data_IF_726693406032
#
_entry.id   IF_726693406032
#
_cell.length_a   1.000
_cell.length_b   1.000
_cell.length_c   1.000
_cell.angle_alpha   90.00
_cell.angle_beta   90.00
_cell.angle_gamma   90.00
#
_symmetry.space_group_name_H-M   'P 1'
#
loop_
_entity.id
_entity.type
_entity.pdbx_description
1 polymer ?
#
# COMPACT_ATOMS: atom_id res chain seq x y z
N UNK A 1 -3.81 -39.64 -75.01
CA UNK A 1 -4.55 -38.78 -73.97
C UNK A 1 -4.75 -38.81 -73.00
N UNK A 2 -4.49 -40.44 -72.49
CA UNK A 2 -4.96 -40.29 -70.92
C UNK A 2 -4.01 -40.09 -69.56
N UNK A 3 -2.63 -40.61 -70.18
CA UNK A 3 -1.50 -40.43 -69.03
C UNK A 3 -0.87 -38.62 -68.83
N UNK A 4 -1.35 -38.20 -70.06
CA UNK A 4 -0.62 -36.05 -70.04
C UNK A 4 -2.12 -35.55 -68.70
N UNK A 5 -3.32 -35.80 -68.67
CA UNK A 5 -4.23 -35.32 -68.30
C UNK A 5 -4.04 -35.95 -66.51
N UNK A 6 -3.81 -37.00 -66.34
CA UNK A 6 -3.34 -37.71 -64.95
C UNK A 6 -2.30 -36.86 -64.68
N UNK A 7 -0.96 -36.69 -65.18
CA UNK A 7 -0.20 -35.88 -64.77
C UNK A 7 -0.46 -34.25 -64.44
N UNK A 8 -1.38 -34.07 -65.40
CA UNK A 8 -1.82 -32.53 -65.12
C UNK A 8 -2.47 -32.14 -63.80
N UNK A 9 -3.43 -33.29 -63.19
CA UNK A 9 -4.55 -33.29 -62.58
C UNK A 9 -3.98 -33.49 -60.99
N UNK A 10 -3.26 -34.65 -61.47
CA UNK A 10 -2.25 -34.92 -60.27
C UNK A 10 -1.50 -33.52 -59.27
N UNK A 11 -0.69 -32.90 -60.17
CA UNK A 11 0.10 -31.51 -60.21
C UNK A 11 -0.95 -30.75 -59.59
N UNK A 12 -2.16 -30.87 -60.13
CA UNK A 12 -2.69 -29.45 -59.55
C UNK A 12 -3.38 -29.63 -58.43
N UNK A 13 -3.75 -31.24 -58.16
CA UNK A 13 -4.28 -31.37 -56.37
C UNK A 13 -3.33 -31.82 -55.63
N UNK A 14 -1.73 -32.14 -55.97
CA UNK A 14 -0.49 -31.62 -55.31
C UNK A 14 -0.17 -30.31 -54.76
N UNK A 15 -0.28 -29.19 -56.04
CA UNK A 15 -0.41 -27.40 -55.56
C UNK A 15 -1.26 -27.19 -54.83
N UNK A 16 -2.30 -27.45 -54.70
CA UNK A 16 -3.69 -27.13 -54.03
C UNK A 16 -3.68 -27.73 -52.53
N UNK A 17 -3.56 -29.35 -52.40
CA UNK A 17 -2.94 -29.67 -51.40
C UNK A 17 -1.82 -28.69 -50.10
N UNK A 18 -0.87 -28.64 -51.42
CA UNK A 18 0.75 -28.09 -50.40
C UNK A 18 0.07 -26.39 -49.92
N UNK A 19 -0.68 -25.65 -50.87
CA UNK A 19 -1.15 -24.57 -50.57
C UNK A 19 -2.18 -24.43 -48.99
N UNK A 20 -2.91 -25.43 -48.69
CA UNK A 20 -3.79 -25.29 -48.04
C UNK A 20 -3.63 -25.91 -46.70
N UNK A 21 -2.31 -26.82 -47.00
CA UNK A 21 -1.20 -27.26 -45.66
C UNK A 21 -0.16 -25.75 -45.38
N UNK A 22 -0.01 -25.23 -46.30
CA UNK A 22 1.01 -23.95 -45.66
C UNK A 22 0.56 -22.32 -45.23
N UNK A 23 -1.08 -22.69 -45.90
CA UNK A 23 -1.88 -21.94 -44.95
C UNK A 23 -2.27 -22.13 -43.68
N UNK A 24 -2.78 -23.12 -43.36
CA UNK A 24 -2.80 -24.17 -41.84
C UNK A 24 -2.07 -23.56 -41.05
N UNK A 25 -0.51 -23.98 -41.95
CA UNK A 25 0.54 -24.18 -40.72
C UNK A 25 1.07 -22.34 -40.30
N UNK A 26 0.85 -21.54 -41.34
CA UNK A 26 0.76 -19.87 -41.12
C UNK A 26 0.01 -19.62 -40.37
N UNK A 27 -1.83 -20.03 -39.95
CA UNK A 27 -2.35 -19.63 -39.17
C UNK A 27 -1.94 -20.14 -38.09
N UNK A 28 -1.59 -21.61 -37.92
CA UNK A 28 -1.18 -22.11 -36.18
C UNK A 28 0.27 -21.44 -35.72
N UNK A 29 1.03 -21.02 -36.53
CA UNK A 29 2.19 -20.38 -36.62
C UNK A 29 1.98 -18.11 -35.86
N UNK A 30 0.86 -18.11 -36.44
CA UNK A 30 0.10 -16.46 -36.29
C UNK A 30 -0.60 -16.58 -34.91
N UNK A 31 -1.42 -18.00 -34.61
CA UNK A 31 -1.86 -18.05 -33.43
C UNK A 31 -1.07 -18.31 -32.60
N UNK A 32 -0.29 -19.30 -32.50
CA UNK A 32 0.62 -18.93 -31.03
C UNK A 32 1.54 -18.00 -31.35
N UNK A 33 1.78 -17.45 -32.15
CA UNK A 33 2.54 -16.12 -32.20
C UNK A 33 1.90 -14.87 -31.15
N UNK A 34 0.60 -14.94 -31.19
CA UNK A 34 -0.63 -13.76 -30.74
C UNK A 34 -0.95 -14.22 -29.35
N UNK A 35 -0.58 -15.57 -28.77
CA UNK A 35 -0.84 -16.26 -27.69
C UNK A 35 0.62 -15.44 -27.18
N UNK A 36 1.60 -16.08 -27.16
CA UNK A 36 2.90 -15.69 -26.61
C UNK A 36 2.15 -13.89 -26.15
N UNK A 37 2.63 -13.41 -27.20
CA UNK A 37 2.31 -12.01 -27.39
C UNK A 37 1.00 -11.59 -25.95
N UNK A 38 -0.39 -12.28 -26.28
CA UNK A 38 -0.51 -11.81 -24.93
C UNK A 38 -0.84 -11.97 -23.50
N UNK A 39 -0.09 -13.21 -23.51
CA UNK A 39 0.70 -13.87 -22.48
C UNK A 39 1.97 -13.63 -21.82
N UNK A 40 2.47 -12.41 -22.45
CA UNK A 40 3.92 -11.91 -22.42
C UNK A 40 3.74 -10.25 -21.92
N UNK A 41 2.11 -9.96 -22.54
CA UNK A 41 1.65 -8.72 -22.00
C UNK A 41 1.26 -8.73 -20.92
N UNK A 42 0.31 -9.85 -20.23
CA UNK A 42 -0.57 -9.96 -19.31
C UNK A 42 0.58 -10.11 -17.92
N UNK A 43 1.64 -11.28 -18.39
CA UNK A 43 2.85 -11.00 -17.30
C UNK A 43 3.84 -10.08 -17.02
N UNK A 44 4.00 -8.81 -18.23
CA UNK A 44 4.61 -8.00 -17.62
C UNK A 44 3.46 -6.68 -17.14
N UNK A 45 2.19 -6.65 -16.98
CA UNK A 45 1.56 -5.53 -16.51
C UNK A 45 1.64 -5.87 -15.73
N UNK A 46 1.78 -7.56 -14.57
CA UNK A 46 1.63 -8.60 -13.69
C UNK A 46 2.54 -7.60 -12.92
N UNK A 47 4.00 -7.69 -13.29
CA UNK A 47 5.45 -7.94 -13.13
C UNK A 47 5.07 -6.31 -12.48
N UNK A 48 4.64 -5.04 -13.72
CA UNK A 48 4.92 -3.80 -13.05
C UNK A 48 3.57 -3.30 -12.14
N UNK A 49 2.70 -4.06 -11.35
CA UNK A 49 1.92 -3.85 -10.49
C UNK A 49 2.81 -4.77 -9.20
N UNK A 50 3.04 -5.78 -9.30
CA UNK A 50 3.98 -6.15 -8.10
C UNK A 50 5.18 -5.08 -7.92
N UNK A 51 6.23 -4.76 -8.96
CA UNK A 51 7.43 -3.93 -8.86
C UNK A 51 6.97 -3.04 -7.86
N UNK A 52 5.52 -2.14 -8.40
CA UNK A 52 5.17 -0.80 -8.07
C UNK A 52 4.40 -1.36 -6.56
N UNK A 53 4.08 -2.18 -6.26
CA UNK A 53 3.61 -2.34 -4.52
C UNK A 53 5.08 -2.68 -3.65
N UNK A 54 5.98 -3.27 -4.49
CA UNK A 54 7.22 -3.64 -3.26
C UNK A 54 7.95 -2.17 -3.39
N UNK A 55 8.12 -1.16 -4.25
CA UNK A 55 8.48 -0.01 -4.35
C UNK A 55 7.57 0.73 -3.11
N UNK A 56 6.13 0.75 -2.73
CA UNK A 56 5.92 1.45 -2.08
C UNK A 56 6.25 0.56 -1.06
N UNK A 57 5.47 -0.62 -0.48
CA UNK A 57 6.21 -0.89 0.28
C UNK A 57 7.60 -0.91 1.60
N UNK A 58 8.83 -0.82 0.45
CA UNK A 58 10.39 -0.91 1.15
C UNK A 58 10.47 0.37 1.18
N UNK A 59 9.37 1.88 0.29
CA UNK A 59 9.63 3.53 1.07
C UNK A 59 8.85 3.36 2.49
N UNK A 60 7.95 3.04 2.52
CA UNK A 60 7.09 2.96 3.77
C UNK A 60 7.95 2.03 5.04
N UNK A 61 8.57 1.23 4.59
CA UNK A 61 9.89 0.70 5.65
C UNK A 61 10.67 1.11 5.95
N UNK A 62 11.33 2.40 4.79
CA UNK A 62 12.38 3.12 5.21
C UNK A 62 11.92 4.94 5.91
N UNK A 63 10.71 5.19 5.82
CA UNK A 63 10.02 6.53 6.36
C UNK A 63 9.66 5.62 7.42
N UNK A 64 9.11 4.70 7.85
CA UNK A 64 8.88 4.06 9.27
C UNK A 64 10.29 4.11 10.24
N UNK A 65 11.69 3.68 10.02
CA UNK A 65 12.73 3.30 10.22
C UNK A 65 13.47 4.74 10.38
N UNK A 66 13.00 5.73 9.45
CA UNK A 66 13.46 6.81 9.99
C UNK A 66 12.74 7.90 11.06
N UNK A 67 11.46 7.68 10.35
CA UNK A 67 10.65 8.51 11.99
C UNK A 67 11.05 7.72 13.11
N UNK A 68 10.64 6.43 13.45
CA UNK A 68 10.77 6.27 14.49
C UNK A 68 12.23 6.56 15.65
N UNK A 69 13.30 6.55 14.55
CA UNK A 69 14.54 6.84 15.22
C UNK A 69 14.62 8.49 15.55
N UNK A 70 13.68 9.24 14.72
CA UNK A 70 13.71 10.72 15.13
C UNK A 70 12.27 11.01 16.30
N UNK A 71 11.37 9.98 16.61
CA UNK A 71 10.75 9.68 17.59
C UNK A 71 11.45 9.32 19.19
N UNK A 72 12.20 9.23 18.79
CA UNK A 72 13.27 8.55 20.16
C UNK A 72 13.60 10.06 20.67
N UNK A 73 13.84 11.39 19.80
CA UNK A 73 13.52 12.88 20.42
C UNK A 73 12.36 13.34 20.27
N UNK A 74 11.31 13.31 21.58
CA UNK A 74 10.78 13.83 22.33
C UNK A 74 9.38 14.43 21.44
N UNK A 75 10.24 15.57 21.03
CA UNK A 75 9.06 16.98 20.35
C UNK A 75 7.89 16.32 19.44
N UNK A 76 8.10 15.93 18.68
CA UNK A 76 7.06 15.45 16.99
C UNK A 76 5.49 14.62 17.76
N UNK A 77 5.73 13.64 18.89
CA UNK A 77 4.68 13.30 19.58
C UNK A 77 3.29 14.63 19.64
N UNK A 78 3.81 15.58 20.13
CA UNK A 78 3.09 16.26 20.78
C UNK A 78 2.14 16.99 19.22
N UNK A 79 2.69 17.13 18.34
CA UNK A 79 1.93 17.63 17.23
C UNK A 79 0.93 16.88 16.33
N UNK A 80 1.48 15.18 16.75
CA UNK A 80 0.34 14.10 16.44
C UNK A 80 -0.80 14.55 17.37
N UNK A 81 -0.45 14.66 18.46
CA UNK A 81 -1.67 14.30 19.70
C UNK A 81 -2.28 15.68 19.86
N UNK A 82 -1.82 16.98 19.14
CA UNK A 82 -2.96 18.34 18.95
C UNK A 82 -3.50 18.12 18.26
N UNK A 83 -3.07 17.59 16.90
CA UNK A 83 -3.97 17.53 15.45
C UNK A 83 -5.32 16.64 16.11
N UNK A 84 -4.86 15.26 16.57
CA UNK A 84 -5.32 14.50 16.74
C UNK A 84 -6.97 14.82 17.67
N UNK A 85 -6.30 15.38 18.44
CA UNK A 85 -7.27 15.94 19.73
C UNK A 85 -8.58 17.18 19.03
N UNK A 86 -7.61 17.91 18.26
CA UNK A 86 -8.30 19.33 17.27
C UNK A 86 -9.72 18.12 16.70
N UNK A 87 -9.00 17.26 15.59
CA UNK A 87 -9.61 16.73 14.74
C UNK A 87 -10.59 16.17 15.35
N UNK A 88 -10.68 15.15 16.62
CA UNK A 88 -11.78 14.57 16.86
C UNK A 88 -12.78 15.18 17.92
N UNK A 89 -12.06 16.49 18.05
CA UNK A 89 -12.97 17.63 19.21
C UNK A 89 -13.02 16.93 20.49
N UNK A 90 -12.06 16.05 21.28
CA UNK A 90 -12.18 15.43 22.02
C UNK A 90 -11.92 16.71 23.43
N UNK A 91 -12.77 16.75 23.46
CA UNK A 91 -13.19 18.08 25.09
C UNK A 91 -13.21 17.57 26.17
N UNK A 92 -13.96 16.01 26.12
CA UNK A 92 -14.18 15.23 27.39
C UNK A 92 -13.02 15.12 28.62
N UNK A 93 -13.50 13.98 29.48
CA UNK A 93 -12.39 14.02 30.23
C UNK A 93 -11.57 12.41 29.34
N UNK A 94 -10.17 11.94 29.26
CA UNK A 94 -9.76 11.09 28.59
C UNK A 94 -8.44 10.82 29.60
N UNK A 95 -8.10 9.45 29.23
CA UNK A 95 -6.57 9.02 29.14
C UNK A 95 -5.85 8.76 28.00
N UNK A 96 -4.57 9.25 27.99
CA UNK A 96 -3.56 8.99 26.95
C UNK A 96 -2.49 7.78 27.57
N UNK A 97 -2.18 7.01 26.85
CA UNK A 97 -1.63 5.85 27.57
C UNK A 97 -0.19 5.77 26.37
N UNK A 98 0.96 6.01 26.67
CA UNK A 98 2.45 6.25 25.56
C UNK A 98 3.20 5.36 26.48
N UNK A 99 5.01 5.68 25.62
CA UNK A 99 5.52 5.05 26.42
C UNK A 99 6.33 6.05 27.10
N UNK A 100 6.96 5.45 28.20
CA UNK A 100 7.58 6.32 29.51
C UNK A 100 8.18 7.88 29.13
N UNK A 101 9.24 7.92 27.57
CA UNK A 101 10.22 8.81 27.70
C UNK A 101 9.22 9.71 26.95
N UNK A 102 7.94 9.67 26.71
CA UNK A 102 6.72 11.16 25.89
C UNK A 102 6.15 11.95 27.29
N UNK A 103 6.14 11.36 28.50
CA UNK A 103 5.07 11.49 29.61
C UNK A 103 5.64 13.03 29.89
N UNK A 104 6.60 13.50 30.01
CA UNK A 104 6.81 14.73 30.21
C UNK A 104 6.17 15.87 29.57
N UNK A 105 6.83 15.78 28.06
CA UNK A 105 6.43 16.60 27.20
C UNK A 105 4.57 16.58 26.76
N UNK A 106 4.26 15.56 26.76
CA UNK A 106 2.86 15.39 26.49
C UNK A 106 1.97 15.91 27.80
N UNK A 107 2.74 16.10 29.25
CA UNK A 107 2.29 17.05 30.26
C UNK A 107 2.08 18.18 30.24
N UNK A 108 2.89 18.97 29.24
CA UNK A 108 3.67 19.93 29.57
C UNK A 108 2.44 20.41 28.41
N UNK A 109 2.18 19.69 26.91
CA UNK A 109 1.17 20.04 26.07
C UNK A 109 -0.40 20.13 26.58
N UNK A 110 -0.65 18.84 27.18
CA UNK A 110 -1.69 19.34 27.79
C UNK A 110 -2.76 20.14 28.82
N UNK A 111 -1.03 21.16 28.95
CA UNK A 111 -1.38 22.08 30.44
C UNK A 111 -1.74 23.56 29.19
N UNK A 112 -0.75 23.70 28.37
CA UNK A 112 -1.10 24.46 27.27
C UNK A 112 -2.19 24.08 26.59
N UNK A 113 -2.90 23.38 25.93
CA UNK A 113 -3.90 22.64 25.55
C UNK A 113 -5.17 23.43 26.61
N UNK A 114 -5.07 23.05 27.78
CA UNK A 114 -6.25 23.37 28.59
C UNK A 114 -5.92 25.07 29.43
N UNK A 115 -5.25 25.75 29.09
CA UNK A 115 -5.09 26.77 29.16
C UNK A 115 -5.74 27.55 28.03
N UNK A 116 -5.58 26.90 26.76
CA UNK A 116 -5.76 27.61 25.65
C UNK A 116 -7.59 26.89 25.54
N UNK A 117 -8.07 26.84 26.65
CA UNK A 117 -9.63 26.00 26.66
C UNK A 117 -10.26 25.10 25.77
N UNK A 118 -9.03 24.02 24.76
CA UNK A 118 -8.95 23.71 23.87
C UNK A 118 -9.48 22.05 24.55
N UNK A 119 -9.45 21.66 26.00
CA UNK A 119 -9.94 20.56 26.39
C UNK A 119 -10.11 21.19 27.39
N UNK A 120 -11.11 20.49 27.96
CA UNK A 120 -12.63 21.24 29.10
C UNK A 120 -12.78 20.02 30.46
N UNK A 121 -12.36 18.66 29.71
CA UNK A 121 -12.29 17.81 30.84
C UNK A 121 -11.24 17.42 31.46
N UNK A 122 -11.03 16.20 32.25
CA UNK A 122 -9.65 16.07 33.18
C UNK A 122 -8.99 15.36 32.27
N UNK A 123 -7.53 15.17 31.80
CA UNK A 123 -7.22 14.46 31.29
C UNK A 123 -5.73 14.02 31.70
N UNK A 124 -5.61 12.30 32.02
CA UNK A 124 -4.77 11.62 32.74
C UNK A 124 -3.07 11.10 31.27
N UNK A 125 -2.16 11.07 31.99
CA UNK A 125 -1.32 10.14 31.32
C UNK A 125 -0.97 9.05 32.11
N UNK A 126 -0.61 7.75 31.17
CA UNK A 126 0.00 6.64 31.55
C UNK A 126 0.75 6.15 31.26
N UNK A 127 1.96 5.60 31.39
CA UNK A 127 2.58 5.33 31.02
C UNK A 127 2.57 3.47 30.64
N UNK A 128 3.11 3.60 29.20
CA UNK A 128 2.85 1.82 28.77
C UNK A 128 4.08 1.98 28.28
N UNK A 129 4.64 0.77 28.76
CA UNK A 129 6.43 0.13 28.03
C UNK A 129 6.06 -0.57 26.77
N UNK A 130 4.79 -1.33 26.65
CA UNK A 130 4.59 -1.58 25.68
C UNK A 130 4.17 -1.04 24.39
N UNK A 131 3.79 0.04 24.56
CA UNK A 131 3.36 1.01 23.13
C UNK A 131 4.96 1.54 22.93
N UNK A 132 5.57 1.64 21.94
CA UNK A 132 6.50 1.87 21.29
C UNK A 132 6.72 3.17 21.36
N UNK A 133 8.17 4.06 21.27
CA UNK A 133 8.10 5.34 21.33
C UNK A 133 7.09 6.01 19.67
N UNK A 134 6.68 7.20 19.52
CA UNK A 134 5.96 7.57 18.32
C UNK A 134 4.59 7.23 18.48
N UNK A 135 3.89 6.52 19.41
CA UNK A 135 2.86 6.00 19.42
C UNK A 135 2.22 6.36 20.74
N UNK A 136 0.89 6.38 20.66
CA UNK A 136 -0.17 6.76 21.69
C UNK A 136 -1.30 6.17 21.74
N UNK A 137 -2.05 6.07 22.94
CA UNK A 137 -4.00 5.45 22.26
C UNK A 137 -4.76 6.40 23.60
N UNK A 138 -5.54 7.48 22.73
CA UNK A 138 -6.23 8.20 23.65
C UNK A 138 -7.19 6.91 24.41
N UNK A 139 -7.87 6.89 25.14
CA UNK A 139 -9.21 5.96 25.67
C UNK A 139 -10.43 7.43 26.09
N UNK A 140 -11.12 7.20 25.64
CA UNK A 140 -12.57 8.56 26.08
C UNK A 140 -13.54 7.16 26.05
N UNK A 141 -14.46 8.00 26.97
CA UNK A 141 -15.84 7.02 27.08
C UNK A 141 -16.91 7.06 25.94
N UNK A 142 -16.42 7.23 24.50
CA UNK A 142 -16.81 6.68 23.57
C UNK A 142 -15.92 5.67 22.53
N UNK A 143 -14.61 5.47 23.29
CA UNK A 143 -13.92 4.66 22.97
C UNK A 143 -12.24 4.86 22.44
N UNK A 144 -11.79 3.99 21.97
CA UNK A 144 -10.04 4.10 21.90
C UNK A 144 -9.49 4.68 20.61
N UNK A 145 -8.43 5.07 20.31
CA UNK A 145 -8.41 6.30 18.97
C UNK A 145 -6.70 5.57 19.36
N UNK A 146 -6.07 5.03 18.43
CA UNK A 146 -4.83 5.01 18.11
C UNK A 146 -4.12 6.31 17.62
N UNK A 147 -2.99 6.80 17.97
CA UNK A 147 -2.14 7.57 17.06
C UNK A 147 -1.32 7.36 16.85
N UNK A 148 0.16 7.96 16.23
CA UNK A 148 1.17 7.81 16.35
C UNK A 148 1.67 7.48 14.75
N UNK A 149 2.96 7.50 14.41
CA UNK A 149 3.45 6.89 13.30
C UNK A 149 3.28 5.61 13.01
N UNK A 150 2.94 4.58 13.39
CA UNK A 150 2.35 3.55 12.70
C UNK A 150 0.78 3.77 11.79
N UNK A 151 0.01 4.30 12.68
CA UNK A 151 -1.14 4.75 12.39
C UNK A 151 -1.02 5.41 10.88
N UNK A 152 -0.28 6.71 11.28
CA UNK A 152 -0.04 7.37 9.62
C UNK A 152 0.76 6.63 8.48
N UNK A 153 1.83 5.95 8.76
CA UNK A 153 2.13 5.12 7.79
C UNK A 153 1.09 4.11 7.43
N UNK A 154 0.25 3.41 7.99
CA UNK A 154 -0.77 2.35 7.71
C UNK A 154 -1.35 3.52 6.51
N UNK A 155 -2.09 4.85 7.02
CA UNK A 155 -2.84 5.14 6.47
C UNK A 155 -2.40 5.70 4.70
N UNK A 156 -1.11 6.30 5.00
CA UNK A 156 -0.38 6.21 3.52
C UNK A 156 -0.41 5.22 2.60
N UNK A 157 0.14 3.88 3.30
CA UNK A 157 -0.12 2.71 2.81
C UNK A 157 -1.38 2.30 1.99
N UNK A 158 -2.17 2.83 2.75
CA UNK A 158 -3.63 2.04 2.12
C UNK A 158 -4.15 3.19 0.66
N UNK A 159 -3.31 4.26 0.87
CA UNK A 159 -3.85 5.69 0.02
C UNK A 159 -3.07 5.14 -1.23
N UNK A 160 -1.77 4.58 -0.89
CA UNK A 160 -1.02 4.44 -2.31
C UNK A 160 -1.52 3.00 -2.81
N UNK A 161 -1.66 2.20 -2.53
CA UNK A 161 -1.94 0.75 -2.69
C UNK A 161 -3.82 0.62 -3.37
#
# INVERSE_FOLDING_TARGET
>A
MGLRNGYEDGYKESYEDNIEKAKRESEEIINKASNILLQSNEQFTDFLKDSKKDIISLSISIAEKVLKEKFKDIDSMNNILEATIKEYEIKENFVIRTNAIHIEKINEQLNELKSQQLIKGESFILADDFIEPGNAIIETNKGRLIVGVDCVLEKVKEELL
#
